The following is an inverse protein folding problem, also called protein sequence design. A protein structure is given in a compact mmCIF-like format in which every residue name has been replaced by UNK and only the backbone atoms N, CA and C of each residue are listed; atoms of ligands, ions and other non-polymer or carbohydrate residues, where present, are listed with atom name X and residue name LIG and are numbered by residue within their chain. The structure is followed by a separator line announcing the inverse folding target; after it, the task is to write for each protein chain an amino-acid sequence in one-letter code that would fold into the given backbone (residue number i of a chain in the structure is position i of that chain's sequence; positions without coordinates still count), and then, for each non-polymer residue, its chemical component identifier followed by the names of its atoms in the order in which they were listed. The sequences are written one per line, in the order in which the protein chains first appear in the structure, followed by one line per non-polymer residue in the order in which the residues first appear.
data_IF_832345630660
#
_entry.id   IF_832345630660
#
_cell.length_a   1.000
_cell.length_b   1.000
_cell.length_c   1.000
_cell.angle_alpha   90.00
_cell.angle_beta   90.00
_cell.angle_gamma   90.00
#
_symmetry.space_group_name_H-M   'P 1'
#
loop_
_entity.id
_entity.type
_entity.pdbx_description
1 polymer ?
#
# COMPACT_ATOMS: atom_id res chain seq x y z
N UNK A 1 -7.05 -15.08 3.88
CA UNK A 1 -7.46 -13.69 4.47
C UNK A 1 -8.56 -13.65 5.01
N UNK A 2 -9.76 -14.75 5.44
CA UNK A 2 -10.90 -14.86 5.90
C UNK A 2 -10.87 -15.24 7.35
N UNK A 3 -9.65 -15.08 8.10
CA UNK A 3 -10.00 -15.62 9.12
C UNK A 3 -9.99 -14.36 10.30
N UNK A 4 -9.64 -13.01 9.88
CA UNK A 4 -10.06 -12.13 11.10
C UNK A 4 -10.24 -10.60 9.73
N UNK A 5 -10.33 -9.64 10.54
CA UNK A 5 -10.94 -8.72 10.13
C UNK A 5 -9.51 -7.58 9.28
N UNK A 6 -9.72 -6.98 8.01
CA UNK A 6 -8.91 -6.43 7.64
C UNK A 6 -9.09 -4.70 7.65
N UNK A 7 -7.68 -4.05 7.35
CA UNK A 7 -7.87 -2.55 6.66
C UNK A 7 -7.69 -2.48 5.67
N UNK A 8 -8.57 -2.12 4.69
CA UNK A 8 -8.29 -1.80 3.15
C UNK A 8 -8.09 -0.40 3.52
N UNK A 9 -7.48 0.22 2.75
CA UNK A 9 -7.82 1.59 2.19
C UNK A 9 -7.04 2.41 0.79
N UNK A 10 -6.85 3.53 0.47
CA UNK A 10 -6.61 3.93 -1.15
C UNK A 10 -5.72 4.93 -0.68
N UNK A 11 -4.17 5.01 -1.17
CA UNK A 11 -3.41 6.20 -1.05
C UNK A 11 -2.84 6.68 -2.39
N UNK A 12 -3.12 8.06 -2.31
CA UNK A 12 -3.01 8.71 -3.74
C UNK A 12 -1.23 9.42 -3.21
N UNK A 13 -0.97 9.52 -4.38
CA UNK A 13 0.33 10.66 -4.72
C UNK A 13 1.39 9.78 -6.03
N UNK A 14 2.12 10.93 -6.54
CA UNK A 14 3.42 10.51 -7.20
C UNK A 14 3.76 9.23 -7.33
N UNK A 15 3.82 8.37 -7.79
CA UNK A 15 4.31 6.95 -8.07
C UNK A 15 3.95 6.45 -7.54
N UNK A 16 3.07 6.34 -6.31
CA UNK A 16 2.61 5.88 -5.07
C UNK A 16 2.09 4.25 -5.34
N UNK A 17 2.15 3.35 -6.16
CA UNK A 17 2.48 2.07 -6.24
C UNK A 17 4.05 1.84 -6.53
N UNK A 18 4.49 2.79 -6.77
CA UNK A 18 6.21 1.67 -6.80
C UNK A 18 6.94 2.38 -4.94
N UNK A 19 6.24 3.46 -4.94
CA UNK A 19 6.68 3.75 -3.47
C UNK A 19 5.94 2.81 -2.45
N UNK A 20 5.41 2.75 -2.47
CA UNK A 20 4.35 1.77 -1.58
C UNK A 20 5.46 0.90 -1.26
N UNK A 21 5.44 -0.06 -2.13
CA UNK A 21 6.21 -0.98 -2.66
C UNK A 21 7.63 -1.36 -1.74
N UNK A 22 8.06 0.14 -2.54
CA UNK A 22 9.18 0.14 -2.08
C UNK A 22 9.09 0.29 -0.02
N UNK A 23 8.11 1.11 -0.35
CA UNK A 23 8.30 1.43 1.83
C UNK A 23 7.74 -0.28 2.19
N UNK A 24 6.58 -0.72 2.02
CA UNK A 24 6.22 -2.09 2.52
C UNK A 24 7.56 -3.49 2.53
N UNK A 25 8.75 -3.07 1.30
CA UNK A 25 9.45 -3.77 1.38
C UNK A 25 9.29 -5.50 0.72
N UNK A 26 10.11 -6.69 0.38
CA UNK A 26 10.13 -7.08 -0.60
C UNK A 26 9.17 -8.36 0.21
N UNK A 27 8.38 -9.41 -0.25
CA UNK A 27 7.20 -9.68 -0.43
C UNK A 27 7.89 -10.92 0.92
N UNK A 28 9.34 -11.76 0.72
CA UNK A 28 9.57 -12.80 1.59
C UNK A 28 10.49 -11.58 2.93
N UNK A 29 9.75 -11.47 4.21
CA UNK A 29 10.51 -10.33 5.34
C UNK A 29 11.88 -10.91 5.10
N UNK A 30 12.33 -11.97 4.86
CA UNK A 30 14.00 -12.45 5.12
C UNK A 30 14.80 -11.49 4.18
N UNK A 31 14.25 -10.95 2.83
CA UNK A 31 14.97 -10.49 1.47
C UNK A 31 14.50 -8.93 1.91
N UNK A 32 14.00 -8.64 3.45
CA UNK A 32 13.39 -7.25 3.03
C UNK A 32 14.36 -6.18 4.37
N UNK A 33 15.03 -5.62 3.62
CA UNK A 33 15.67 -4.27 4.36
C UNK A 33 15.61 -3.76 5.50
N UNK A 34 16.07 -3.70 6.95
CA UNK A 34 15.79 -2.76 7.57
C UNK A 34 15.08 -1.26 7.58
N UNK A 35 14.11 -1.07 7.79
CA UNK A 35 13.36 0.53 7.26
C UNK A 35 12.11 0.33 6.68
N UNK A 36 12.18 -0.90 6.07
CA UNK A 36 10.86 -0.99 5.49
C UNK A 36 9.90 -1.94 6.31
N UNK A 37 8.37 -1.59 6.33
CA UNK A 37 7.87 -2.39 6.90
C UNK A 37 7.72 -4.02 6.86
N UNK A 38 7.85 -4.66 6.42
CA UNK A 38 8.27 -5.91 6.40
C UNK A 38 9.57 -6.28 7.31
N UNK A 39 11.08 -5.52 7.08
CA UNK A 39 12.35 -5.99 7.34
C UNK A 39 12.09 -5.62 9.05
N UNK A 40 11.03 -4.64 9.21
CA UNK A 40 11.12 -4.06 10.85
C UNK A 40 9.72 -4.67 11.61
N UNK A 41 8.71 -5.56 11.31
CA UNK A 41 7.50 -5.89 11.70
C UNK A 41 7.59 -7.54 11.33
N UNK A 42 8.39 -8.10 10.40
CA UNK A 42 7.86 -9.64 9.80
C UNK A 42 8.98 -10.78 9.96
N UNK A 43 8.66 -11.80 10.10
CA UNK A 43 10.10 -12.97 9.64
C UNK A 43 9.52 -13.78 8.76
N UNK A 44 7.79 -14.31 8.57
CA UNK A 44 7.81 -15.18 7.76
C UNK A 44 6.77 -14.93 6.38
N UNK A 45 7.17 -15.25 5.57
CA UNK A 45 6.44 -14.93 4.08
C UNK A 45 4.83 -15.37 4.17
N UNK A 46 4.49 -16.58 4.81
CA UNK A 46 2.79 -16.48 5.09
C UNK A 46 2.18 -15.32 6.09
N UNK A 47 2.95 -14.88 6.82
CA UNK A 47 2.70 -13.82 8.15
C UNK A 47 3.36 -12.56 7.19
N UNK A 48 3.03 -11.94 6.34
CA UNK A 48 4.40 -10.73 6.10
C UNK A 48 3.38 -9.12 6.15
N UNK A 49 2.17 -9.30 6.78
CA UNK A 49 1.43 -8.09 7.61
C UNK A 49 0.72 -7.21 6.47
N UNK A 50 1.41 -7.04 5.80
CA UNK A 50 0.80 -5.87 4.55
C UNK A 50 0.54 -6.48 3.36
N UNK A 51 -0.22 -6.10 2.45
CA UNK A 51 -0.22 -5.99 0.66
C UNK A 51 -0.29 -4.49 0.29
N UNK A 52 -0.01 -4.91 -1.14
CA UNK A 52 -0.03 -3.22 -1.43
C UNK A 52 0.53 -3.62 -3.17
N UNK A 53 -0.54 -3.54 -3.95
CA UNK A 53 -0.42 -3.82 -5.29
C UNK A 53 0.98 -3.82 -5.74
N UNK A 54 0.80 -4.24 -7.52
CA UNK A 54 2.33 -4.42 -7.74
C UNK A 54 2.50 -3.51 -8.90
N UNK A 55 1.78 -2.90 -9.49
CA UNK A 55 1.03 -2.09 -10.79
C UNK A 55 0.33 -0.91 -10.68
N UNK A 56 0.28 -0.43 -11.45
CA UNK A 56 -1.18 0.50 -11.85
C UNK A 56 -2.18 -0.19 -12.35
N UNK A 57 -2.47 -1.10 -13.03
CA UNK A 57 -3.12 -2.21 -13.49
C UNK A 57 -3.81 -2.55 -12.57
N UNK A 58 -3.04 -3.51 -11.59
CA UNK A 58 -3.01 -4.13 -10.05
C UNK A 58 -4.49 -3.14 -9.24
N UNK A 59 -3.33 -2.26 -9.27
CA UNK A 59 -4.29 -1.41 -8.26
C UNK A 59 -5.25 -0.59 -8.75
N UNK A 60 -5.90 -0.36 -10.14
CA UNK A 60 -6.99 0.11 -10.66
C UNK A 60 -7.85 -1.03 -10.32
N UNK A 61 -7.91 -2.58 -10.58
CA UNK A 61 -8.44 -3.58 -10.36
C UNK A 61 -8.77 -3.90 -9.02
N UNK A 62 -7.97 -3.93 -8.27
CA UNK A 62 -8.19 -3.82 -6.62
C UNK A 62 -8.65 -2.54 -5.97
N UNK A 63 -8.28 -1.44 -6.11
CA UNK A 63 -8.94 -0.30 -5.70
C UNK A 63 -11.12 -0.49 -6.43
N UNK A 64 -11.22 -0.81 -7.25
CA UNK A 64 -12.41 -1.19 -7.73
C UNK A 64 -13.29 -2.19 -7.17
N UNK A 65 -12.42 -3.39 -6.90
CA UNK A 65 -13.16 -4.27 -6.38
C UNK A 65 -12.94 -4.64 -4.59
N UNK A 66 -12.46 -3.77 -4.39
CA UNK A 66 -12.56 -3.58 -2.41
C UNK A 66 -13.35 -2.35 -2.03
N UNK A 67 -13.54 -1.02 -3.56
CA UNK A 67 -14.32 -0.33 -2.37
C UNK A 67 -15.11 0.16 -4.04
N UNK A 68 -16.05 0.96 -3.56
CA UNK A 68 -17.24 1.29 -4.48
C UNK A 68 -16.92 3.14 -4.59
N UNK A 69 -17.50 3.62 -5.96
CA UNK A 69 -16.79 4.77 -6.41
C UNK A 69 -17.52 6.00 -4.71
N UNK A 70 -18.27 5.75 -4.15
CA UNK A 70 -18.86 6.70 -3.72
C UNK A 70 -17.88 6.53 -1.76
N UNK A 71 -17.17 5.59 -1.80
CA UNK A 71 -16.26 5.53 -0.68
C UNK A 71 -14.73 5.91 -0.98
N UNK A 72 -14.81 6.47 -2.05
CA UNK A 72 -13.41 7.55 -2.86
C UNK A 72 -13.45 8.62 -2.28
N UNK A 73 -12.79 9.22 -1.61
CA UNK A 73 -13.17 10.93 -1.06
C UNK A 73 -11.72 11.66 -1.94
N UNK A 74 -12.76 12.37 -2.18
CA UNK A 74 -11.77 13.59 -2.92
C UNK A 74 -11.67 15.11 -1.63
N UNK A 75 -10.43 15.18 -1.36
CA UNK A 75 -10.66 16.68 -0.94
C UNK A 75 -9.28 17.31 -0.94
N UNK A 76 -9.26 18.38 -0.65
CA UNK A 76 -7.70 19.67 -1.27
C UNK A 76 -6.76 19.43 0.06
N UNK A 77 -5.22 18.53 -0.45
CA UNK A 77 -4.46 18.79 0.53
C UNK A 77 -3.71 19.74 0.56
N UNK A 78 -3.99 20.46 1.87
CA UNK A 78 -3.17 21.67 2.51
C UNK A 78 -1.82 21.83 2.23
N UNK A 79 -1.21 20.37 2.50
CA UNK A 79 0.45 19.96 2.29
C UNK A 79 0.96 20.18 0.91
N UNK A 80 0.03 20.08 -0.05
CA UNK A 80 0.55 19.49 -2.04
C UNK A 80 1.38 20.33 -2.13
N UNK A 81 1.10 21.76 -1.66
CA UNK A 81 2.20 22.90 -2.26
C UNK A 81 3.22 23.06 -1.61
N UNK A 82 3.67 22.49 -0.95
CA UNK A 82 4.62 22.15 -0.14
C UNK A 82 5.52 20.73 -0.65
N UNK A 83 4.83 19.83 -1.04
CA UNK A 83 5.35 18.40 -1.64
C UNK A 83 5.53 18.34 -2.76
N UNK A 84 4.58 19.30 -3.66
CA UNK A 84 5.04 18.85 -5.29
C UNK A 84 5.12 20.35 -5.71
N UNK A 85 6.46 20.50 -6.72
CA UNK A 85 6.23 21.57 -7.68
C UNK A 85 5.92 21.56 -9.00
#
# INVERSE_FOLDING_TARGET
MSSGPVVAMVWQGLDVVRASRALIGATNPADAPPGTIRGDFCIEVGKNVIHGSDSVESARREIALWFRTDELLCWEDSAGHWLYE
#
